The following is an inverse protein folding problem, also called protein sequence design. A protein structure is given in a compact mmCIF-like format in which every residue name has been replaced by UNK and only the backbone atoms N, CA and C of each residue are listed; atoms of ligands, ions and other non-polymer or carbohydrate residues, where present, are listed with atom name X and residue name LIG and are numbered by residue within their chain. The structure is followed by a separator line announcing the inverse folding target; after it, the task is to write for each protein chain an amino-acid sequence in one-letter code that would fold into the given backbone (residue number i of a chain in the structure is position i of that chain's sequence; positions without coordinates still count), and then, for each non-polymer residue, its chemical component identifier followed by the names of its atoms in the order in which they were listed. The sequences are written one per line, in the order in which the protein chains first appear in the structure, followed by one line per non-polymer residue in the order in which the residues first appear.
data_IF_772191661150
#
_entry.id   IF_772191661150
#
_cell.length_a   1.000
_cell.length_b   1.000
_cell.length_c   1.000
_cell.angle_alpha   90.00
_cell.angle_beta   90.00
_cell.angle_gamma   90.00
#
_symmetry.space_group_name_H-M   'P 1'
#
loop_
_entity.id
_entity.type
_entity.pdbx_description
1 polymer ?
#
# COMPACT_ATOMS: atom_id res chain seq x y z
N UNK A 1 19.89 -21.25 19.79
CA UNK A 1 18.58 -21.30 19.47
C UNK A 1 17.81 -21.27 18.12
N UNK A 2 18.14 -21.25 16.97
CA UNK A 2 17.58 -20.78 16.05
C UNK A 2 15.90 -21.57 15.94
N UNK A 3 15.08 -20.64 16.23
CA UNK A 3 13.86 -20.53 16.09
C UNK A 3 13.45 -20.26 14.51
N UNK A 4 13.16 -21.55 13.68
CA UNK A 4 12.70 -21.13 12.04
C UNK A 4 11.65 -20.81 12.28
N UNK A 5 11.61 -19.46 12.34
CA UNK A 5 10.30 -18.45 12.24
C UNK A 5 9.83 -19.15 10.67
N UNK A 6 8.44 -19.93 11.01
CA UNK A 6 7.80 -20.08 9.56
C UNK A 6 7.30 -19.35 8.76
N UNK A 7 7.86 -18.08 7.77
CA UNK A 7 6.81 -17.33 7.71
C UNK A 7 5.96 -17.52 6.28
N UNK A 8 4.46 -17.45 6.91
CA UNK A 8 3.85 -17.61 5.97
C UNK A 8 3.52 -16.72 5.01
N UNK A 9 4.16 -17.22 3.63
CA UNK A 9 4.20 -16.63 2.57
C UNK A 9 2.67 -16.15 2.18
N UNK A 10 1.63 -16.90 2.52
CA UNK A 10 0.35 -16.65 1.86
C UNK A 10 -0.06 -15.60 2.68
N UNK A 11 0.14 -15.42 4.01
CA UNK A 11 -0.58 -14.31 4.74
C UNK A 11 0.45 -12.87 4.17
N UNK A 12 1.52 -13.48 3.74
CA UNK A 12 2.62 -11.89 3.57
C UNK A 12 1.67 -11.32 2.53
N UNK A 13 1.66 -12.08 1.32
CA UNK A 13 0.95 -11.94 0.00
C UNK A 13 -0.36 -10.88 -0.11
N UNK A 14 -1.35 -11.60 1.03
CA UNK A 14 -2.34 -11.02 1.60
C UNK A 14 -1.99 -9.79 1.85
N UNK A 15 -1.12 -9.44 2.89
CA UNK A 15 -0.99 -8.12 3.09
C UNK A 15 -0.75 -7.46 1.92
N UNK A 16 0.24 -7.75 1.13
CA UNK A 16 0.59 -6.91 0.35
C UNK A 16 -0.29 -6.39 -0.33
N UNK A 17 -1.28 -7.53 -0.95
CA UNK A 17 -2.64 -7.23 -1.16
C UNK A 17 -3.26 -6.43 -0.59
N UNK A 18 -3.52 -6.38 0.39
CA UNK A 18 -4.71 -5.44 1.56
C UNK A 18 -4.01 -4.03 1.49
N UNK A 19 -2.87 -3.89 1.40
CA UNK A 19 -2.09 -1.94 1.22
C UNK A 19 -2.10 -1.80 -0.30
N UNK A 20 -2.40 -2.49 -1.55
CA UNK A 20 -2.46 -2.37 -2.79
C UNK A 20 -4.01 -1.39 -3.02
N UNK A 21 -4.66 -2.53 -2.20
CA UNK A 21 -6.36 -2.78 -2.77
C UNK A 21 -6.60 -0.82 -1.65
N UNK A 22 -6.10 -0.93 -0.22
CA UNK A 22 -6.11 0.31 0.13
C UNK A 22 -5.83 1.72 -0.32
N UNK A 23 -4.81 1.02 -1.01
CA UNK A 23 -4.25 2.38 -2.01
C UNK A 23 -5.25 2.92 -3.42
N UNK A 24 -5.93 1.94 -3.70
CA UNK A 24 -6.60 1.84 -4.74
C UNK A 24 -8.12 2.53 -4.38
N UNK A 25 -8.79 2.35 -3.43
CA UNK A 25 -9.50 2.75 -2.80
C UNK A 25 -9.14 4.19 -1.98
N UNK A 26 -8.14 4.77 -1.65
CA UNK A 26 -8.16 5.79 -1.38
C UNK A 26 -7.62 7.09 -2.49
N UNK A 27 -7.10 6.80 -3.53
CA UNK A 27 -7.10 7.16 -4.72
C UNK A 27 -8.18 6.98 -5.40
N UNK A 28 -9.03 6.25 -5.74
CA UNK A 28 -10.85 6.25 -5.94
C UNK A 28 -11.78 7.30 -5.35
N UNK A 29 -11.06 7.61 -4.12
CA UNK A 29 -12.33 8.82 -3.75
C UNK A 29 -12.19 10.22 -4.20
N UNK A 30 -13.18 10.39 -5.33
CA UNK A 30 -13.40 11.72 -6.06
C UNK A 30 -14.24 12.89 -5.19
N UNK A 31 -12.71 13.28 -4.86
CA UNK A 31 -13.47 14.83 -3.99
C UNK A 31 -14.33 15.81 -5.10
N UNK A 32 -15.56 16.12 -4.38
CA UNK A 32 -16.07 17.36 -5.26
C UNK A 32 -15.25 18.35 -5.76
N UNK A 33 -15.47 18.49 -7.41
CA UNK A 33 -14.58 19.54 -7.53
C UNK A 33 -15.23 20.90 -8.11
N UNK A 34 -15.39 21.46 -6.76
CA UNK A 34 -15.87 22.78 -6.97
C UNK A 34 -15.40 24.10 -7.28
N UNK A 35 -15.98 24.52 -8.39
CA UNK A 35 -14.91 25.60 -8.79
C UNK A 35 -15.49 26.95 -7.99
N UNK A 36 -14.44 27.66 -7.11
CA UNK A 36 -14.70 29.04 -6.41
C UNK A 36 -15.39 30.28 -7.03
N UNK A 37 -15.20 30.14 -8.52
CA UNK A 37 -15.67 31.40 -9.38
C UNK A 37 -17.26 31.19 -9.47
N UNK A 38 -17.70 29.53 -9.74
CA UNK A 38 -19.23 29.66 -9.61
C UNK A 38 -19.89 29.46 -8.41
N UNK A 39 -19.13 29.91 -7.29
CA UNK A 39 -19.89 28.84 -6.15
C UNK A 39 -19.10 30.42 -5.10
N UNK A 40 -19.95 31.71 -5.23
CA UNK A 40 -19.78 32.72 -4.29
C UNK A 40 -20.48 32.72 -2.96
N UNK A 41 -19.07 32.36 -1.68
CA UNK A 41 -19.43 31.82 -0.58
C UNK A 41 -18.28 31.86 0.58
N UNK A 42 -18.35 32.02 1.74
CA UNK A 42 -16.83 31.64 2.78
C UNK A 42 -16.71 29.80 2.71
N UNK A 43 -18.16 29.39 2.83
CA UNK A 43 -17.93 27.85 3.27
C UNK A 43 -17.12 27.25 2.00
N UNK A 44 -17.48 28.06 0.82
CA UNK A 44 -17.08 26.74 -0.50
C UNK A 44 -15.21 26.96 -0.55
N UNK A 45 -14.85 28.44 -0.21
CA UNK A 45 -13.42 28.76 -0.02
C UNK A 45 -12.94 27.83 0.76
N UNK A 46 -13.65 27.38 2.32
CA UNK A 46 -13.33 26.76 3.32
C UNK A 46 -12.70 25.21 2.70
N UNK A 47 -14.41 24.76 1.70
CA UNK A 47 -13.79 23.54 1.67
C UNK A 47 -12.57 23.32 0.23
N UNK A 48 -12.58 24.22 -0.29
CA UNK A 48 -11.35 24.40 -1.41
C UNK A 48 -10.35 23.91 -0.53
N UNK A 49 -9.70 24.99 0.14
CA UNK A 49 -8.80 25.61 1.03
C UNK A 49 -8.42 23.64 1.91
N UNK A 50 -9.19 23.39 2.48
CA UNK A 50 -9.31 22.27 2.86
C UNK A 50 -8.88 20.96 2.52
N UNK A 51 -9.06 20.92 0.94
CA UNK A 51 -8.63 20.43 0.18
C UNK A 51 -7.32 20.21 -0.64
N UNK A 52 -6.92 21.51 -0.67
CA UNK A 52 -5.81 21.78 -1.33
C UNK A 52 -4.48 21.37 0.26
N UNK A 53 -4.73 21.69 1.23
CA UNK A 53 -3.92 20.98 2.76
C UNK A 53 -3.65 19.65 2.87
N UNK A 54 -4.99 18.62 2.35
CA UNK A 54 -5.16 17.29 2.56
C UNK A 54 -4.44 16.46 0.83
N UNK A 55 -4.68 16.98 -0.14
CA UNK A 55 -3.99 16.73 -1.30
C UNK A 55 -2.73 16.04 -1.24
N UNK A 56 -2.00 16.76 -0.77
CA UNK A 56 -0.23 16.16 -1.01
C UNK A 56 -0.19 14.90 0.17
N UNK A 57 -0.47 14.92 1.63
CA UNK A 57 -1.12 14.36 1.91
C UNK A 57 -1.55 12.98 1.88
N UNK A 58 -2.37 12.80 1.38
CA UNK A 58 -3.22 12.30 0.61
C UNK A 58 -2.46 11.24 -0.12
N UNK A 59 -1.70 11.89 -1.50
CA UNK A 59 -1.04 11.74 -2.61
C UNK A 59 0.74 10.75 -1.74
N UNK A 60 1.06 11.10 -0.52
CA UNK A 60 2.02 10.49 0.13
C UNK A 60 1.75 9.35 0.66
N UNK A 61 0.20 9.42 1.35
CA UNK A 61 -0.34 8.00 1.69
C UNK A 61 -0.55 7.16 0.73
N UNK A 62 -0.74 7.46 -0.57
CA UNK A 62 -1.22 6.54 -1.52
C UNK A 62 0.70 5.69 -2.25
N UNK A 63 1.41 6.63 -1.92
CA UNK A 63 2.66 6.54 -2.26
C UNK A 63 3.16 5.07 -1.19
N UNK A 64 2.82 5.91 0.03
CA UNK A 64 3.42 4.69 0.81
C UNK A 64 2.73 3.30 1.06
N UNK A 65 1.60 3.45 1.24
CA UNK A 65 1.18 2.23 1.03
C UNK A 65 1.13 1.42 -0.43
N UNK A 66 1.80 2.19 -1.31
CA UNK A 66 2.22 1.06 -2.39
C UNK A 66 3.33 0.56 -2.50
N UNK A 67 3.99 1.75 -1.74
CA UNK A 67 6.09 0.95 -1.40
C UNK A 67 5.66 0.10 -0.37
N UNK A 68 4.77 0.18 0.71
CA UNK A 68 4.79 -1.42 1.57
C UNK A 68 4.15 -2.69 0.95
N UNK A 69 3.33 -2.47 0.06
CA UNK A 69 2.63 -3.35 -1.28
C UNK A 69 3.59 -4.09 -2.11
N UNK A 70 5.08 -3.27 -2.71
CA UNK A 70 5.97 -3.90 -3.20
C UNK A 70 7.17 -4.67 -2.01
N UNK A 71 7.28 -4.04 -1.06
CA UNK A 71 8.18 -4.46 0.41
C UNK A 71 7.59 -5.89 0.58
N UNK A 72 6.45 -6.25 0.96
CA UNK A 72 5.86 -7.71 1.33
C UNK A 72 6.18 -8.62 0.07
N UNK A 73 5.82 -8.12 -0.93
CA UNK A 73 5.79 -8.95 -2.03
C UNK A 73 7.66 -9.07 -2.31
N UNK A 74 8.13 -8.44 -2.74
CA UNK A 74 9.81 -8.53 -2.69
C UNK A 74 10.31 -9.31 -1.39
N UNK A 75 9.64 -9.42 0.00
CA UNK A 75 10.47 -10.44 0.96
C UNK A 75 9.50 -11.72 0.68
N UNK A 76 8.08 -11.75 0.42
CA UNK A 76 7.75 -13.24 0.45
C UNK A 76 8.15 -13.79 -0.87
N UNK A 77 8.54 -13.22 -2.24
CA UNK A 77 9.76 -13.72 -3.43
C UNK A 77 11.22 -14.22 -2.80
N UNK A 78 11.34 -13.53 -1.71
CA UNK A 78 13.45 -13.84 -1.46
C UNK A 78 12.81 -15.28 -0.33
N UNK A 79 12.14 -15.45 0.38
CA UNK A 79 11.77 -16.40 1.36
C UNK A 79 11.83 -17.18 0.52
N UNK A 80 10.55 -17.85 -0.46
CA UNK A 80 9.94 -18.54 -1.32
C UNK A 80 11.46 -18.82 -1.69
N UNK A 81 12.52 -17.80 -2.91
CA UNK A 81 13.65 -18.72 -3.35
C UNK A 81 14.50 -19.17 -2.28
N UNK A 82 14.55 -18.54 -1.14
CA UNK A 82 15.71 -18.97 -0.12
C UNK A 82 15.26 -20.42 0.29
N UNK A 83 14.05 -20.83 0.75
CA UNK A 83 13.19 -22.31 0.95
C UNK A 83 13.47 -23.21 -0.67
N UNK A 84 13.48 -22.39 -1.52
CA UNK A 84 13.59 -24.07 -2.67
C UNK A 84 14.89 -23.99 -2.92
N UNK A 85 15.90 -23.45 -2.78
CA UNK A 85 17.64 -23.35 -2.94
C UNK A 85 17.37 -24.45 -1.49
N UNK A 86 17.25 -24.27 -0.11
CA UNK A 86 17.20 -25.18 1.27
C UNK A 86 16.95 -26.40 0.43
N UNK A 87 15.78 -26.33 -0.17
CA UNK A 87 14.99 -27.87 -0.50
C UNK A 87 15.30 -28.65 -1.47
N UNK A 88 16.44 -27.91 -2.36
CA UNK A 88 16.98 -28.40 -2.63
C UNK A 88 18.53 -29.58 -2.57
N UNK A 89 18.75 -28.84 -1.30
CA UNK A 89 20.26 -29.30 -0.92
C UNK A 89 19.97 -30.39 -0.14
N UNK A 90 18.60 -30.77 0.71
CA UNK A 90 18.48 -31.81 2.11
C UNK A 90 17.57 -32.66 0.58
N UNK A 91 17.33 -32.87 -0.58
CA UNK A 91 16.68 -33.90 -0.97
C UNK A 91 17.79 -35.75 -0.70
N UNK A 92 17.15 -36.40 -0.34
CA UNK A 92 17.87 -37.46 -0.11
C UNK A 92 18.29 -37.91 -1.36
N UNK A 93 19.34 -39.12 -1.79
CA UNK A 93 19.09 -40.19 -3.02
C UNK A 93 18.70 -41.57 -2.69
#
# INVERSE_FOLDING_TARGET
MGEIAHVDLERLRRVADSFSGAAAEVAGLRWPNLDPGALPGSAVAEVVAARDLISGPLDDLVAGLQRWATAARAAAEEFQRTDSVNGTRFTPR
#
